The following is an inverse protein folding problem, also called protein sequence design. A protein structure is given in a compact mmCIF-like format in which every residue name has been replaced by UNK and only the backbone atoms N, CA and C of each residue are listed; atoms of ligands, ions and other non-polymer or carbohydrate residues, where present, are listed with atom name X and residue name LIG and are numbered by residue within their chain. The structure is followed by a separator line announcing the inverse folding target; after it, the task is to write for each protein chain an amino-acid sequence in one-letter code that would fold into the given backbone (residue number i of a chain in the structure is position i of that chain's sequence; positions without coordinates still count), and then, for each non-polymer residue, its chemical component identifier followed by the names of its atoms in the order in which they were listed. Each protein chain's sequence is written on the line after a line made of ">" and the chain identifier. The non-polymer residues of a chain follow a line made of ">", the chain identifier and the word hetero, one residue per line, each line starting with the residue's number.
data_IF_272521905043
#
_entry.id   IF_272521905043
#
_cell.length_a   1.000
_cell.length_b   1.000
_cell.length_c   1.000
_cell.angle_alpha   90.00
_cell.angle_beta   90.00
_cell.angle_gamma   90.00
#
_symmetry.space_group_name_H-M   'P 1'
#
loop_
_entity.id
_entity.type
_entity.pdbx_description
1 polymer ?
#
# COMPACT_ATOMS: atom_id res chain seq x y z
N UNK A 1 39.12 -35.68 -28.94
CA UNK A 1 39.67 -35.55 -27.23
C UNK A 1 38.60 -34.04 -26.77
N UNK A 2 38.58 -33.17 -27.81
CA UNK A 2 37.37 -31.80 -26.56
C UNK A 2 35.96 -32.43 -27.32
N UNK A 3 35.90 -32.66 -28.47
CA UNK A 3 34.41 -32.82 -28.85
C UNK A 3 33.75 -33.91 -28.08
N UNK A 4 33.99 -35.21 -27.60
CA UNK A 4 33.89 -35.86 -26.84
C UNK A 4 33.42 -35.71 -25.14
N UNK A 5 34.72 -34.32 -24.50
CA UNK A 5 34.20 -33.81 -23.51
C UNK A 5 33.21 -32.58 -23.45
N UNK A 6 33.06 -32.01 -24.42
CA UNK A 6 32.22 -31.51 -24.75
C UNK A 6 30.71 -31.78 -24.76
N UNK A 7 30.40 -33.36 -25.45
CA UNK A 7 29.09 -33.95 -25.38
C UNK A 7 28.84 -34.51 -24.02
N UNK A 8 29.92 -35.10 -23.50
CA UNK A 8 29.58 -35.21 -21.80
C UNK A 8 29.20 -34.09 -20.76
N UNK A 9 29.50 -33.10 -20.90
CA UNK A 9 29.28 -31.70 -20.09
C UNK A 9 27.49 -31.70 -20.31
N UNK A 10 27.21 -31.75 -21.63
CA UNK A 10 26.21 -31.49 -22.35
C UNK A 10 24.77 -32.34 -21.77
N UNK A 11 25.57 -34.14 -21.42
CA UNK A 11 24.35 -34.49 -21.04
C UNK A 11 24.70 -34.35 -20.00
N UNK A 12 25.55 -34.41 -18.67
CA UNK A 12 25.34 -34.05 -17.13
C UNK A 12 24.59 -32.89 -17.23
N UNK A 13 24.62 -31.17 -18.30
CA UNK A 13 23.03 -30.38 -17.37
C UNK A 13 22.33 -30.86 -18.11
N UNK A 14 21.95 -31.68 -19.39
CA UNK A 14 20.77 -32.41 -19.17
C UNK A 14 19.87 -33.19 -18.15
N UNK A 15 20.50 -33.94 -17.45
CA UNK A 15 19.84 -34.83 -16.78
C UNK A 15 19.79 -33.94 -15.60
N UNK A 16 21.19 -32.84 -15.24
CA UNK A 16 20.69 -32.02 -13.98
C UNK A 16 19.59 -31.19 -14.13
N UNK A 17 19.19 -30.91 -15.43
CA UNK A 17 17.99 -29.78 -15.89
C UNK A 17 16.83 -31.07 -15.47
N UNK A 18 16.83 -32.34 -16.02
CA UNK A 18 16.00 -33.31 -15.61
C UNK A 18 15.46 -33.60 -14.51
N UNK A 19 16.01 -33.26 -13.21
CA UNK A 19 15.85 -33.37 -11.99
C UNK A 19 15.59 -32.29 -11.17
N UNK A 20 15.52 -30.88 -12.24
CA UNK A 20 14.77 -29.59 -12.01
C UNK A 20 13.39 -29.90 -11.34
N UNK A 21 12.62 -31.00 -11.12
CA UNK A 21 10.98 -30.96 -10.79
C UNK A 21 10.67 -30.68 -9.91
N UNK A 22 9.66 -29.94 -10.08
CA UNK A 22 8.42 -29.38 -9.02
C UNK A 22 8.68 -29.50 -7.57
N UNK A 23 8.71 -28.15 -6.83
CA UNK A 23 8.79 -27.85 -5.66
C UNK A 23 7.32 -29.01 -4.78
N UNK A 24 8.27 -29.77 -3.80
CA UNK A 24 7.39 -30.03 -2.59
C UNK A 24 6.14 -29.30 -1.96
N UNK A 25 7.05 -28.35 -2.11
CA UNK A 25 5.78 -27.10 -1.04
C UNK A 25 4.91 -26.36 -1.57
N UNK A 26 4.04 -26.12 -1.35
CA UNK A 26 3.04 -24.87 -1.80
C UNK A 26 2.88 -23.89 -0.88
N UNK A 27 1.92 -22.91 -1.04
CA UNK A 27 1.76 -21.92 0.01
C UNK A 27 0.08 -21.66 -0.22
N UNK A 28 -0.04 -20.66 0.50
CA UNK A 28 -1.53 -19.89 0.54
C UNK A 28 -1.38 -18.75 1.68
N UNK A 29 -2.04 -17.65 0.56
CA UNK A 29 -2.08 -16.04 1.25
C UNK A 29 -3.28 -16.13 1.97
N UNK A 30 -2.87 -15.19 3.12
CA UNK A 30 -4.08 -14.77 4.19
C UNK A 30 -3.87 -13.38 4.22
N UNK A 31 -4.80 -12.93 4.38
CA UNK A 31 -5.29 -11.42 4.23
C UNK A 31 -5.51 -11.18 5.83
N UNK A 32 -5.16 -10.77 6.93
CA UNK A 32 -5.67 -10.55 8.04
C UNK A 32 -5.55 -8.83 8.42
N UNK A 33 -7.13 -8.95 9.00
CA UNK A 33 -6.94 -7.40 8.91
C UNK A 33 -6.14 -6.11 10.33
N UNK A 34 -5.85 -5.50 9.73
CA UNK A 34 -4.76 -4.26 10.92
C UNK A 34 -6.06 -3.71 10.74
N UNK A 35 -6.13 -3.19 12.45
CA UNK A 35 -6.64 -1.88 12.64
C UNK A 35 -6.32 -0.24 11.77
N UNK A 36 -7.00 0.48 12.12
CA UNK A 36 -6.76 1.90 10.91
C UNK A 36 -5.28 2.15 11.95
N UNK A 37 -5.19 3.29 11.79
CA UNK A 37 -4.09 4.53 12.10
C UNK A 37 -4.57 5.13 13.21
N UNK A 38 -5.71 6.13 12.42
CA UNK A 38 -6.19 6.89 13.07
C UNK A 38 -8.16 6.41 13.09
N UNK A 39 -9.00 6.91 14.08
CA UNK A 39 -10.27 6.53 14.36
C UNK A 39 -11.26 8.10 13.69
N UNK A 40 -12.80 8.14 13.65
CA UNK A 40 -12.73 9.31 13.38
C UNK A 40 -13.88 9.05 14.65
N UNK A 41 -14.19 10.63 15.26
CA UNK A 41 -15.44 10.22 16.25
C UNK A 41 -16.57 10.23 15.89
N UNK A 42 -17.16 9.76 16.83
CA UNK A 42 -18.24 9.24 16.07
C UNK A 42 -19.52 10.47 15.97
N UNK A 43 -19.44 11.47 16.91
CA UNK A 43 -19.88 12.53 16.23
C UNK A 43 -19.79 13.24 14.77
N UNK A 44 -18.94 13.10 14.59
CA UNK A 44 -18.08 13.88 13.04
C UNK A 44 -18.50 12.93 11.77
N UNK A 45 -19.66 13.46 11.14
CA UNK A 45 -20.27 12.74 10.15
C UNK A 45 -20.11 13.75 8.88
N UNK A 46 -19.86 15.25 9.35
CA UNK A 46 -19.74 16.41 8.05
C UNK A 46 -18.44 17.00 7.83
N UNK A 47 -17.25 17.27 7.31
CA UNK A 47 -16.50 17.53 7.39
C UNK A 47 -15.84 19.18 6.41
N UNK A 48 -16.07 19.95 6.50
CA UNK A 48 -15.31 20.92 5.99
C UNK A 48 -14.11 20.59 5.47
N UNK A 49 -13.67 20.89 3.78
CA UNK A 49 -11.85 20.82 3.98
C UNK A 49 -11.93 22.24 3.40
N UNK A 50 -10.70 22.77 4.10
CA UNK A 50 -10.04 23.97 3.15
C UNK A 50 -8.64 23.72 2.68
N UNK A 51 -8.00 24.79 1.61
CA UNK A 51 -6.79 24.36 1.46
C UNK A 51 -6.12 25.67 1.97
N UNK A 52 -5.09 25.83 3.08
CA UNK A 52 -4.28 26.86 3.34
C UNK A 52 -2.71 26.87 3.00
N UNK A 53 -2.35 25.97 2.23
CA UNK A 53 -1.14 25.96 2.15
C UNK A 53 -0.69 27.08 1.13
N UNK A 54 -1.67 27.92 0.05
CA UNK A 54 -1.57 28.41 -1.34
C UNK A 54 -1.05 29.98 0.14
N UNK A 55 -0.20 31.02 -1.24
CA UNK A 55 0.44 32.06 -0.65
C UNK A 55 -0.99 33.40 -1.15
N UNK A 56 -0.96 34.26 -0.37
CA UNK A 56 -1.70 35.59 -1.02
C UNK A 56 -1.28 36.26 -2.24
N UNK A 57 -1.91 36.27 -3.52
CA UNK A 57 -1.45 36.83 -4.50
C UNK A 57 -0.83 38.27 -4.84
N UNK A 58 -1.39 38.94 -3.49
CA UNK A 58 -0.95 40.22 -3.38
C UNK A 58 0.66 40.08 -2.76
N UNK A 59 1.15 39.35 -2.01
CA UNK A 59 2.83 38.64 -1.51
C UNK A 59 3.34 38.47 -2.43
N UNK A 60 3.11 37.83 -3.54
CA UNK A 60 3.83 37.45 -5.10
C UNK A 60 5.10 38.50 -5.53
N UNK A 61 4.17 39.99 -5.12
CA UNK A 61 4.52 41.15 -5.65
C UNK A 61 6.33 41.68 -5.12
N UNK A 62 5.98 41.46 -4.10
CA UNK A 62 7.44 42.37 -3.53
C UNK A 62 9.01 40.59 -4.31
N UNK A 63 8.68 39.49 -5.03
CA UNK A 63 9.48 38.73 -5.14
C UNK A 63 9.97 39.23 -6.71
N UNK A 64 9.45 39.94 -7.41
CA UNK A 64 9.62 40.09 -8.88
C UNK A 64 10.80 40.93 -9.67
N UNK A 65 11.66 39.64 -9.64
CA UNK A 65 12.46 39.70 -10.64
C UNK A 65 12.92 38.33 -11.47
N UNK A 66 11.36 37.58 -11.68
CA UNK A 66 11.50 36.70 -12.46
C UNK A 66 10.42 35.77 -13.13
N UNK A 67 9.53 36.53 -13.30
CA UNK A 67 7.71 36.45 -13.70
C UNK A 67 7.28 35.94 -14.93
N UNK A 68 8.41 35.85 -16.10
CA UNK A 68 7.82 34.94 -17.18
C UNK A 68 8.03 33.67 -17.17
N UNK A 69 8.42 32.95 -16.25
CA UNK A 69 8.56 31.26 -16.07
C UNK A 69 7.57 30.69 -15.44
N UNK A 70 7.25 31.87 -13.88
CA UNK A 70 6.66 31.35 -13.10
C UNK A 70 5.18 31.57 -12.70
N UNK A 71 4.38 32.13 -13.90
CA UNK A 71 3.00 32.22 -14.23
C UNK A 71 2.13 30.73 -14.26
N UNK A 72 3.15 30.15 -14.80
CA UNK A 72 2.94 28.37 -15.20
C UNK A 72 3.08 27.71 -13.99
N UNK A 73 3.80 28.25 -13.06
CA UNK A 73 3.95 27.33 -11.83
C UNK A 73 3.49 27.38 -10.61
N UNK A 74 3.11 29.23 -10.22
CA UNK A 74 2.09 29.29 -8.92
C UNK A 74 1.16 28.62 -9.58
N UNK A 75 0.95 28.48 -10.94
CA UNK A 75 -0.86 27.41 -11.12
C UNK A 75 -0.44 26.13 -11.26
N UNK A 76 0.97 25.08 -11.07
CA UNK A 76 1.08 23.71 -10.85
C UNK A 76 1.15 23.75 -9.81
N UNK A 77 1.61 24.34 -8.48
CA UNK A 77 1.47 23.64 -7.21
C UNK A 77 -0.41 24.02 -6.86
N UNK A 78 -0.90 25.43 -7.66
CA UNK A 78 -2.36 25.33 -7.17
C UNK A 78 -2.99 23.93 -7.60
N UNK A 79 -3.13 23.76 -8.44
CA UNK A 79 -3.53 22.37 -9.23
C UNK A 79 -3.12 21.75 -8.64
N UNK A 80 -2.29 20.94 -8.45
CA UNK A 80 -1.68 19.72 -7.71
C UNK A 80 -2.02 19.70 -5.96
N UNK A 81 -2.23 20.85 -5.90
CA UNK A 81 -2.98 21.15 -4.79
C UNK A 81 -4.43 20.44 -4.54
N UNK A 82 -5.10 20.95 -5.48
CA UNK A 82 -6.48 20.99 -5.68
C UNK A 82 -6.76 18.87 -6.04
N UNK A 83 -5.90 18.83 -6.91
CA UNK A 83 -5.70 16.73 -6.77
C UNK A 83 -5.38 16.47 -5.77
N UNK A 84 -4.33 16.68 -4.64
CA UNK A 84 -4.50 16.17 -3.34
C UNK A 84 -6.10 16.58 -2.34
N UNK A 85 -6.39 17.58 -2.23
CA UNK A 85 -7.40 17.28 -1.92
C UNK A 85 -8.95 16.70 -2.51
N UNK A 86 -9.14 16.91 -3.92
CA UNK A 86 -9.80 15.48 -4.32
C UNK A 86 -9.53 14.15 -4.39
N UNK A 87 -7.98 13.60 -3.74
CA UNK A 87 -8.01 12.45 -3.29
C UNK A 87 -8.41 12.03 -1.91
N UNK A 88 -8.57 13.62 -1.24
CA UNK A 88 -9.01 12.98 0.31
C UNK A 88 -10.54 13.19 -0.20
N UNK A 89 -11.17 13.87 -1.00
CA UNK A 89 -12.83 13.77 -1.71
C UNK A 89 -13.63 12.27 -1.54
N UNK A 90 -12.29 11.67 -2.77
CA UNK A 90 -12.84 10.27 -3.32
C UNK A 90 -12.81 9.17 -2.15
N UNK A 91 -11.37 9.30 -1.37
CA UNK A 91 -11.19 8.63 -0.75
C UNK A 91 -12.05 8.51 1.05
N UNK A 92 -12.68 9.79 0.99
CA UNK A 92 -13.81 9.66 1.96
C UNK A 92 -14.85 8.73 2.23
N UNK A 93 -15.67 8.49 0.55
CA UNK A 93 -16.15 7.60 0.52
C UNK A 93 -16.08 6.33 0.88
N UNK A 94 -15.21 5.62 1.15
CA UNK A 94 -14.82 4.68 1.80
C UNK A 94 -15.26 4.22 3.39
N UNK A 95 -15.06 5.94 3.83
CA UNK A 95 -15.36 5.68 5.28
C UNK A 95 -16.99 4.81 5.86
N UNK A 96 -17.61 5.49 5.10
CA UNK A 96 -19.22 5.07 5.37
C UNK A 96 -19.45 6.28 6.15
N UNK A 97 -20.81 6.91 5.86
CA UNK A 97 -21.32 7.88 7.19
C UNK A 97 -20.68 9.60 6.80
N UNK A 98 -19.46 9.48 7.04
CA UNK A 98 -18.60 10.71 6.21
C UNK A 98 -18.73 11.62 5.03
N UNK A 99 -18.84 12.54 5.26
CA UNK A 99 -19.00 13.27 3.82
C UNK A 99 -17.94 14.47 4.02
N UNK A 100 -17.79 14.99 2.93
CA UNK A 100 -16.92 16.62 2.94
C UNK A 100 -17.21 17.27 2.12
N UNK A 101 -17.10 18.55 2.43
CA UNK A 101 -18.05 19.80 2.21
C UNK A 101 -17.05 20.90 1.32
N UNK A 102 -16.78 20.96 0.66
CA UNK A 102 -15.89 22.06 -0.13
C UNK A 102 -16.26 23.45 -0.10
N UNK A 103 -15.86 24.01 0.75
CA UNK A 103 -16.44 25.65 1.53
C UNK A 103 -16.46 26.46 -0.28
N UNK A 104 -17.07 27.39 -0.77
CA UNK A 104 -17.17 28.06 -1.71
C UNK A 104 -16.55 29.02 -1.78
N UNK A 105 -16.55 30.11 -0.46
CA UNK A 105 -15.91 31.71 -0.46
C UNK A 105 -15.01 31.35 0.78
N UNK A 106 -14.81 30.59 1.42
CA UNK A 106 -13.61 30.54 2.19
C UNK A 106 -12.46 30.09 1.56
N UNK A 107 -11.51 30.85 1.73
CA UNK A 107 -10.11 31.18 1.35
C UNK A 107 -9.11 31.51 2.71
N UNK A 108 -8.22 30.21 2.70
CA UNK A 108 -7.22 30.60 3.93
C UNK A 108 -5.57 30.76 3.00
N UNK A 109 -4.98 31.82 3.87
CA UNK A 109 -3.28 31.50 3.26
C UNK A 109 -2.84 31.03 4.55
N UNK A 110 -1.46 30.68 4.05
CA UNK A 110 -0.12 29.63 4.61
C UNK A 110 1.08 30.78 4.20
N UNK A 111 2.01 30.07 4.60
CA UNK A 111 3.37 30.85 3.76
C UNK A 111 3.90 30.32 3.22
N UNK A 112 3.43 29.68 2.13
CA UNK A 112 3.91 28.88 0.55
C UNK A 112 5.06 27.80 1.08
N UNK A 113 5.58 27.94 2.27
CA UNK A 113 6.84 27.85 2.84
C UNK A 113 6.29 25.61 3.37
N UNK A 114 7.62 25.08 3.47
CA UNK A 114 7.02 23.56 4.62
C UNK A 114 7.10 23.85 6.00
N UNK A 115 7.36 25.43 5.92
CA UNK A 115 7.29 25.41 7.54
C UNK A 115 5.46 25.27 8.14
N UNK A 116 5.83 24.48 9.38
CA UNK A 116 4.14 23.88 9.94
C UNK A 116 3.47 25.20 10.58
N UNK A 117 2.45 25.71 9.98
CA UNK A 117 1.80 27.15 10.52
C UNK A 117 0.93 26.64 12.18
N UNK A 118 1.00 27.92 12.69
CA UNK A 118 -0.22 27.88 14.13
C UNK A 118 -1.52 27.32 14.01
N UNK A 119 -1.93 26.71 14.92
CA UNK A 119 -3.17 26.78 14.67
C UNK A 119 -4.16 27.50 14.03
N UNK A 120 -5.09 27.46 13.46
CA UNK A 120 -5.95 28.29 13.26
C UNK A 120 -6.99 28.48 14.64
N UNK A 121 -7.45 29.96 14.73
CA UNK A 121 -8.25 30.50 15.87
C UNK A 121 -9.50 30.27 16.17
N UNK A 122 -9.44 29.18 16.86
CA UNK A 122 -10.46 28.05 17.44
C UNK A 122 -11.87 29.33 16.88
N UNK A 123 -12.43 30.58 17.05
CA UNK A 123 -13.40 31.14 16.58
C UNK A 123 -13.62 31.14 15.18
N UNK A 124 -12.20 31.38 14.36
CA UNK A 124 -12.68 30.94 12.46
C UNK A 124 -12.43 29.29 12.81
N UNK A 125 -12.38 28.29 13.18
CA UNK A 125 -12.54 27.15 12.73
C UNK A 125 -13.95 27.32 12.81
N UNK A 126 -14.74 27.43 13.88
CA UNK A 126 -16.30 27.48 14.79
C UNK A 126 -16.95 28.16 13.52
N UNK A 127 -16.56 29.56 13.07
CA UNK A 127 -17.23 29.70 12.09
C UNK A 127 -17.53 29.36 10.99
N UNK A 128 -16.43 28.97 10.44
CA UNK A 128 -16.43 28.07 9.18
C UNK A 128 -17.20 26.88 9.64
N UNK A 129 -17.25 25.86 10.19
CA UNK A 129 -17.81 25.27 10.59
C UNK A 129 -19.53 25.00 10.53
N UNK A 130 -19.75 26.24 11.11
CA UNK A 130 -21.26 26.86 11.47
C UNK A 130 -21.29 27.41 9.93
N UNK A 131 -20.84 28.01 9.30
CA UNK A 131 -21.27 28.61 7.84
C UNK A 131 -21.43 27.60 6.73
N UNK A 132 -20.99 26.19 7.30
CA UNK A 132 -21.02 24.91 6.14
C UNK A 132 -21.71 24.12 6.28
N UNK A 133 -22.42 24.26 8.22
CA UNK A 133 -22.57 23.27 8.68
C UNK A 133 -22.08 21.72 8.86
N UNK A 134 -21.12 21.71 9.45
CA UNK A 134 -20.07 20.43 9.05
C UNK A 134 -19.57 20.01 10.91
N UNK A 135 -19.35 19.20 11.10
CA UNK A 135 -19.14 18.68 12.53
C UNK A 135 -17.17 19.39 13.12
N UNK A 136 -16.69 19.12 11.60
CA UNK A 136 -15.00 19.13 11.85
C UNK A 136 -14.74 20.13 10.55
N UNK A 137 -13.85 20.62 10.72
CA UNK A 137 -12.31 21.45 10.05
C UNK A 137 -11.09 20.74 9.55
N UNK A 138 -11.36 19.69 8.06
CA UNK A 138 -10.29 19.25 7.88
C UNK A 138 -9.48 20.62 6.60
N UNK A 139 -8.11 20.76 6.84
CA UNK A 139 -7.03 21.83 6.29
C UNK A 139 -5.44 21.28 5.81
N UNK A 140 -5.82 21.76 4.83
CA UNK A 140 -4.39 21.10 3.84
C UNK A 140 -3.27 22.35 4.26
N UNK A 141 -2.67 22.28 5.15
CA UNK A 141 -1.85 23.41 5.65
C UNK A 141 -0.55 23.42 5.07
N UNK A 142 -0.03 22.98 4.69
CA UNK A 142 1.29 22.91 3.58
C UNK A 142 1.00 21.84 2.75
N UNK A 143 1.34 22.34 1.34
CA UNK A 143 1.68 21.65 -0.10
C UNK A 143 2.80 22.19 -0.67
N UNK A 144 4.14 20.98 -0.83
CA UNK A 144 5.07 21.98 -1.95
C UNK A 144 5.01 20.03 -2.53
N UNK A 145 5.79 20.08 -4.03
CA UNK A 145 6.29 19.46 -4.54
C UNK A 145 7.71 19.88 -5.47
N UNK A 146 8.01 19.19 -6.22
CA UNK A 146 9.44 19.39 -6.17
C UNK A 146 9.20 19.72 -7.85
N UNK A 147 8.54 20.17 -8.22
CA UNK A 147 8.33 20.77 -9.51
C UNK A 147 9.57 21.45 -9.88
N UNK A 148 10.45 21.93 -9.27
CA UNK A 148 11.57 22.57 -10.04
C UNK A 148 12.47 21.55 -10.94
N UNK A 149 12.86 20.26 -10.15
CA UNK A 149 13.36 19.20 -10.64
C UNK A 149 13.10 18.67 -12.07
N UNK A 150 11.95 18.90 -12.30
CA UNK A 150 11.13 18.66 -13.64
C UNK A 150 11.11 19.43 -14.07
N UNK A 151 11.45 20.86 -13.90
CA UNK A 151 11.21 22.11 -14.77
C UNK A 151 12.28 21.96 -15.36
N UNK A 152 13.73 22.15 -14.36
CA UNK A 152 15.45 21.96 -14.86
C UNK A 152 15.34 21.11 -15.79
N UNK A 153 14.79 19.98 -15.79
CA UNK A 153 15.19 18.23 -16.57
C UNK A 153 14.64 18.73 -18.03
N UNK A 154 12.96 19.65 -17.96
CA UNK A 154 12.75 19.96 -19.49
C UNK A 154 13.11 20.98 -20.10
N UNK A 155 13.17 22.24 -19.51
CA UNK A 155 13.84 23.11 -19.99
C UNK A 155 15.24 23.16 -20.44
N UNK A 156 16.61 22.47 -19.86
CA UNK A 156 17.73 21.45 -20.25
C UNK A 156 17.27 21.19 -21.66
N UNK A 157 16.31 19.87 -21.70
CA UNK A 157 16.07 19.57 -22.98
C UNK A 157 15.50 20.34 -24.15
N UNK A 158 14.56 21.18 -23.64
CA UNK A 158 14.35 22.18 -25.13
C UNK A 158 15.66 23.03 -25.61
N UNK A 159 16.35 23.34 -24.45
CA UNK A 159 17.58 23.83 -24.97
C UNK A 159 18.75 23.29 -25.69
N UNK A 160 18.83 21.93 -25.41
CA UNK A 160 19.18 21.05 -26.28
C UNK A 160 18.76 20.84 -27.68
N UNK A 161 17.70 20.39 -27.90
CA UNK A 161 16.65 20.33 -28.92
C UNK A 161 16.75 21.97 -29.84
N UNK A 162 17.05 22.59 -29.31
CA UNK A 162 17.13 24.30 -30.01
C UNK A 162 18.79 24.22 -30.56
N UNK A 163 19.84 23.53 -29.46
CA UNK A 163 20.90 24.04 -30.02
C UNK A 163 21.92 22.98 -30.77
N UNK A 164 21.14 21.83 -30.58
CA UNK A 164 22.08 20.85 -30.94
C UNK A 164 21.77 19.93 -32.38
N UNK A 165 19.97 19.77 -32.08
CA UNK A 165 19.34 19.33 -33.15
C UNK A 165 19.08 18.07 -32.59
N UNK A 166 19.53 17.41 -31.38
CA UNK A 166 19.31 16.35 -31.04
C UNK A 166 19.46 16.35 -29.68
N UNK A 167 18.52 15.61 -28.16
CA UNK A 167 18.59 15.73 -27.25
C UNK A 167 20.13 15.27 -26.81
N UNK A 168 20.36 15.68 -25.39
CA UNK A 168 21.55 15.16 -24.97
C UNK A 168 21.81 13.70 -24.26
N UNK A 169 22.78 13.02 -24.66
CA UNK A 169 23.24 11.94 -24.51
C UNK A 169 23.20 10.92 -22.98
N UNK A 170 22.43 11.88 -21.56
CA UNK A 170 22.28 11.14 -20.33
C UNK A 170 20.49 11.76 -20.14
N UNK A 171 19.91 11.30 -20.95
CA UNK A 171 18.28 11.35 -20.52
C UNK A 171 18.20 10.30 -19.27
N UNK A 172 17.73 10.64 -17.92
CA UNK A 172 17.23 9.39 -17.30
C UNK A 172 16.39 8.86 -18.01
N UNK A 173 15.77 7.75 -18.46
CA UNK A 173 14.39 6.64 -18.78
C UNK A 173 13.70 7.22 -17.78
N UNK A 174 13.38 7.25 -16.40
CA UNK A 174 12.50 7.91 -15.53
C UNK A 174 12.89 8.83 -14.82
N UNK A 175 11.71 9.37 -14.22
CA UNK A 175 11.54 10.19 -13.23
C UNK A 175 10.76 9.95 -12.20
N UNK A 176 11.53 10.90 -10.74
CA UNK A 176 11.26 10.51 -9.23
C UNK A 176 9.70 11.81 -9.01
N UNK A 177 8.67 11.93 -9.50
CA UNK A 177 8.09 12.70 -8.55
C UNK A 177 8.03 12.16 -6.58
N UNK A 178 7.61 13.84 -6.21
CA UNK A 178 7.25 13.55 -4.52
C UNK A 178 6.65 14.62 -4.40
N UNK A 179 5.43 14.50 -3.93
CA UNK A 179 4.30 15.58 -3.15
C UNK A 179 4.31 14.89 -1.72
N UNK A 180 4.94 16.47 -0.70
CA UNK A 180 4.86 16.55 0.31
C UNK A 180 3.40 17.93 0.80
N UNK A 181 2.87 16.46 2.65
CA UNK A 181 1.34 17.09 2.25
C UNK A 181 1.63 17.01 3.93
N UNK A 182 0.87 18.48 4.57
CA UNK A 182 0.67 18.46 6.13
C UNK A 182 -1.06 18.66 6.11
N UNK A 183 -1.61 17.59 6.71
CA UNK A 183 -3.51 17.87 6.85
C UNK A 183 -3.35 17.75 8.64
N UNK A 184 -4.10 18.55 8.81
CA UNK A 184 -4.79 19.07 10.48
C UNK A 184 -6.35 18.82 10.21
N UNK A 185 -7.03 17.84 11.29
CA UNK A 185 -8.12 18.14 10.94
C UNK A 185 -8.53 18.96 12.60
N UNK A 186 -9.15 19.81 12.83
CA UNK A 186 -10.22 19.97 13.73
C UNK A 186 -11.37 20.38 14.38
N UNK A 187 -11.87 19.84 15.74
CA UNK A 187 -13.09 19.69 15.99
C UNK A 187 -13.50 20.75 16.89
N UNK A 188 -14.57 21.82 16.49
CA UNK A 188 -14.39 22.77 17.09
C UNK A 188 -15.75 22.69 18.32
N UNK A 189 -16.15 21.82 18.85
CA UNK A 189 -16.85 21.85 19.75
C UNK A 189 -16.11 21.46 20.78
N UNK A 190 -15.28 20.89 20.84
CA UNK A 190 -14.24 20.26 21.87
C UNK A 190 -12.73 20.96 21.89
N UNK A 191 -12.91 21.82 20.64
CA UNK A 191 -11.56 22.75 20.65
C UNK A 191 -10.42 21.87 20.40
N UNK A 192 -10.82 20.73 19.97
CA UNK A 192 -9.16 19.66 19.60
C UNK A 192 -8.41 19.54 18.16
N UNK A 193 -7.15 18.76 18.29
CA UNK A 193 -7.32 18.58 17.02
C UNK A 193 -7.52 17.01 17.26
N UNK A 194 -8.37 16.30 16.32
CA UNK A 194 -8.30 14.88 15.96
C UNK A 194 -7.44 14.39 15.72
N UNK A 195 -6.75 15.00 14.82
CA UNK A 195 -5.67 14.29 13.48
C UNK A 195 -4.74 15.43 13.10
N UNK A 196 -3.45 15.14 12.69
CA UNK A 196 -2.35 16.00 12.50
C UNK A 196 -1.12 14.90 11.61
N UNK A 197 -1.46 14.58 10.05
CA UNK A 197 -0.60 13.97 9.46
C UNK A 197 0.90 14.98 8.61
N UNK A 198 1.77 14.32 8.32
CA UNK A 198 2.42 14.90 7.75
C UNK A 198 2.59 13.55 6.57
N UNK A 199 2.45 13.68 5.59
CA UNK A 199 2.56 12.81 4.26
C UNK A 199 3.73 12.79 2.93
N UNK A 200 5.03 12.18 2.87
CA UNK A 200 5.55 12.32 1.42
C UNK A 200 5.00 10.89 0.34
N UNK A 201 4.63 11.19 -0.41
CA UNK A 201 3.93 10.66 -1.25
C UNK A 201 5.32 10.69 -2.72
N UNK A 202 5.69 9.41 -3.39
CA UNK A 202 6.54 9.17 -4.23
C UNK A 202 6.19 8.20 -5.06
N UNK A 203 6.15 8.66 -6.84
CA UNK A 203 5.86 7.81 -7.91
C UNK A 203 7.23 8.37 -8.80
N UNK A 204 7.08 6.96 -9.57
CA UNK A 204 7.89 7.14 -10.44
C UNK A 204 7.28 6.65 -12.03
N UNK A 205 7.69 7.59 -12.92
CA UNK A 205 7.15 7.97 -14.26
C UNK A 205 7.96 7.71 -15.82
N UNK A 206 8.01 7.16 -16.51
CA UNK A 206 9.08 6.73 -17.34
C UNK A 206 8.93 8.37 -18.28
N UNK A 207 9.77 8.31 -18.86
CA UNK A 207 9.88 9.92 -20.07
C UNK A 207 9.83 9.37 -20.95
N UNK A 208 9.18 10.26 -21.48
CA UNK A 208 8.24 9.99 -23.09
C UNK A 208 8.91 11.22 -23.76
N UNK A 209 10.26 10.35 -24.45
CA UNK A 209 11.15 11.56 -25.13
C UNK A 209 11.67 12.71 -24.41
N UNK A 210 11.83 12.56 -23.24
CA UNK A 210 12.65 13.12 -21.68
C UNK A 210 11.82 14.02 -21.05
N UNK A 211 10.46 13.91 -21.64
CA UNK A 211 9.34 14.92 -20.93
C UNK A 211 8.73 13.84 -20.30
N UNK A 212 8.37 14.37 -18.58
CA UNK A 212 7.65 13.35 -17.72
C UNK A 212 6.09 13.15 -18.65
N UNK A 213 5.22 12.57 -18.04
CA UNK A 213 3.71 12.84 -18.55
C UNK A 213 3.32 13.46 -17.98
N UNK A 214 2.42 14.26 -18.80
CA UNK A 214 1.30 15.52 -17.65
C UNK A 214 1.09 15.16 -16.57
N UNK A 215 0.02 14.14 -16.19
CA UNK A 215 -0.36 13.31 -14.92
C UNK A 215 0.69 13.05 -14.04
N UNK A 216 1.81 13.54 -14.49
CA UNK A 216 2.84 12.71 -13.49
C UNK A 216 2.79 13.27 -12.11
N UNK A 217 2.35 14.80 -12.12
CA UNK A 217 2.50 15.46 -10.48
C UNK A 217 1.11 15.30 -10.02
N UNK A 218 -0.21 15.74 -10.66
CA UNK A 218 -1.55 15.50 -10.73
C UNK A 218 -1.70 14.37 -10.00
N UNK A 219 -0.89 13.18 -10.26
CA UNK A 219 -1.52 11.60 -10.00
C UNK A 219 -0.59 11.59 -8.67
N UNK A 220 0.44 12.24 -8.41
CA UNK A 220 1.17 11.85 -7.30
C UNK A 220 0.58 12.86 -5.88
N UNK A 221 0.52 13.64 -6.56
CA UNK A 221 -0.43 14.51 -5.38
C UNK A 221 -2.04 13.87 -5.11
N UNK A 222 -2.79 13.45 -6.16
CA UNK A 222 -3.74 12.57 -5.39
C UNK A 222 -3.88 11.57 -4.66
N UNK A 223 -2.36 10.79 -4.95
CA UNK A 223 -2.19 9.74 -3.75
C UNK A 223 -1.82 10.64 -2.70
N UNK A 224 -1.08 11.16 -2.26
CA UNK A 224 -0.40 11.98 -1.19
C UNK A 224 -2.16 12.01 -0.60
N UNK A 225 -3.18 12.64 -1.20
CA UNK A 225 -4.73 12.89 -0.52
C UNK A 225 -5.20 11.58 -0.47
N UNK A 226 -5.28 10.51 -0.79
CA UNK A 226 -5.95 9.33 -0.50
C UNK A 226 -4.99 8.45 0.41
N UNK A 227 -3.68 8.84 0.77
CA UNK A 227 -3.12 8.22 2.01
C UNK A 227 -3.31 8.78 3.10
N UNK A 228 -3.68 10.18 3.48
CA UNK A 228 -4.37 10.24 4.70
C UNK A 228 -5.64 9.96 5.05
N UNK A 229 -6.79 9.69 3.85
CA UNK A 229 -7.98 8.58 4.46
C UNK A 229 -7.48 7.11 4.29
N UNK A 230 -6.54 6.52 3.93
CA UNK A 230 -6.09 5.21 4.31
C UNK A 230 -5.90 5.33 5.90
N UNK A 231 -5.52 6.21 6.53
CA UNK A 231 -5.49 5.88 8.21
C UNK A 231 -6.63 5.33 8.86
N UNK A 232 -7.68 6.19 7.82
CA UNK A 232 -9.01 5.47 9.06
C UNK A 232 -9.89 4.66 8.40
N UNK A 233 -9.25 3.59 7.14
CA UNK A 233 -9.61 2.57 7.17
C UNK A 233 -9.06 1.31 7.35
N UNK A 234 -9.59 0.45 7.52
CA UNK A 234 -9.44 -0.78 8.21
C UNK A 234 -8.40 -1.74 7.22
N UNK A 235 -6.96 -1.95 7.41
CA UNK A 235 -5.91 -2.36 6.39
C UNK A 235 -5.98 -3.73 6.56
N UNK A 236 -5.45 -4.55 5.69
CA UNK A 236 -4.88 -6.16 5.92
C UNK A 236 -2.96 -6.52 5.46
N UNK A 237 -2.73 -7.02 6.49
CA UNK A 237 -0.97 -7.96 5.98
C UNK A 237 -1.37 -8.82 5.70
N UNK A 238 -0.78 -9.42 4.11
CA UNK A 238 -0.79 -10.17 3.51
C UNK A 238 0.37 -11.45 4.60
N UNK A 239 -0.52 -12.55 5.13
CA UNK A 239 1.03 -13.85 5.38
C UNK A 239 0.64 -14.83 4.50
N UNK A 240 2.09 -15.39 4.06
CA UNK A 240 2.25 -16.62 3.62
C UNK A 240 1.99 -17.61 4.42
N UNK A 241 1.13 -18.83 4.14
CA UNK A 241 1.56 -20.11 4.83
C UNK A 241 2.13 -21.33 4.07
N UNK A 242 2.88 -22.06 4.18
CA UNK A 242 3.66 -23.10 3.68
C UNK A 242 2.54 -24.27 4.12
N UNK A 243 2.49 -24.66 3.07
CA UNK A 243 1.60 -26.35 2.84
C UNK A 243 2.70 -27.11 2.03
N UNK A 244 2.02 -28.62 2.31
CA UNK A 244 2.87 -29.36 1.17
C UNK A 244 1.68 -29.96 -0.51
N UNK A 245 2.25 -29.81 -1.03
CA UNK A 245 1.79 -29.87 -2.36
C UNK A 245 1.44 -31.66 -2.54
N UNK A 246 2.84 -32.22 -2.30
CA UNK A 246 3.10 -33.88 -2.30
C UNK A 246 3.27 -34.76 -0.94
N UNK A 247 3.14 -35.83 -1.13
CA UNK A 247 3.82 -36.75 -0.75
C UNK A 247 4.42 -38.05 -1.19
N UNK A 248 4.77 -39.30 -0.70
CA UNK A 248 5.67 -40.15 -1.49
C UNK A 248 4.63 -41.48 -0.73
N UNK A 249 4.83 -42.69 -1.65
CA UNK A 249 4.20 -43.72 -1.92
C UNK A 249 3.34 -43.97 -2.77
N UNK A 250 2.11 -44.79 -2.18
CA UNK A 250 0.57 -45.51 -2.53
C UNK A 250 -0.68 -43.75 -2.46
N UNK A 251 -0.12 -43.17 -1.48
CA UNK A 251 -0.62 -41.94 -1.04
C UNK A 251 -0.62 -40.57 -2.08
N UNK A 252 0.03 -40.75 -2.85
CA UNK A 252 0.93 -39.75 -3.73
C UNK A 252 -0.76 -38.81 -4.40
N UNK A 253 -1.53 -39.71 -5.08
CA UNK A 253 -2.45 -39.18 -5.86
C UNK A 253 -3.16 -38.48 -5.26
N UNK A 254 -3.73 -38.94 -3.64
CA UNK A 254 -5.07 -38.57 -3.15
C UNK A 254 -4.28 -37.19 -2.30
N UNK A 255 -3.09 -37.44 -1.75
CA UNK A 255 -2.81 -35.88 -1.00
C UNK A 255 -2.74 -35.08 -1.88
N UNK A 256 -2.25 -34.93 -3.74
CA UNK A 256 -2.38 -34.18 -4.39
C UNK A 256 -3.68 -33.84 -4.89
N UNK A 257 -4.92 -34.48 -4.52
CA UNK A 257 -6.08 -33.94 -4.69
C UNK A 257 -6.63 -33.46 -3.86
N UNK A 258 -6.05 -33.48 -2.94
CA UNK A 258 -6.35 -32.61 -1.28
C UNK A 258 -5.39 -31.26 -1.79
N UNK A 259 -4.66 -31.14 -2.14
CA UNK A 259 -3.90 -29.73 -2.66
C UNK A 259 -4.59 -29.20 -3.48
N UNK A 260 -5.03 -29.95 -4.79
CA UNK A 260 -5.98 -29.50 -5.72
C UNK A 260 -7.37 -28.53 -5.43
N UNK A 261 -7.86 -29.34 -4.10
CA UNK A 261 -9.16 -28.77 -3.40
C UNK A 261 -8.90 -27.55 -2.72
N UNK A 262 -7.74 -27.42 -2.25
CA UNK A 262 -7.30 -26.18 -1.50
C UNK A 262 -6.96 -25.34 -2.61
N UNK A 263 -6.51 -25.26 -4.07
CA UNK A 263 -6.14 -24.17 -4.60
C UNK A 263 -7.38 -23.88 -5.48
N UNK A 264 -8.53 -24.49 -5.24
CA UNK A 264 -10.09 -24.07 -5.88
C UNK A 264 -10.48 -22.99 -4.69
N UNK A 265 -9.64 -22.90 -3.35
CA UNK A 265 -10.66 -22.97 -2.12
C UNK A 265 -11.67 -23.92 -1.26
N UNK A 266 -11.72 -25.10 -2.34
CA UNK A 266 -12.30 -26.07 -1.28
C UNK A 266 -11.65 -26.75 0.16
N UNK A 267 -11.24 -25.83 0.74
CA UNK A 267 -10.67 -26.46 1.87
C UNK A 267 -11.03 -27.47 2.70
N UNK A 268 -12.71 -27.18 2.98
CA UNK A 268 -13.22 -28.00 3.61
C UNK A 268 -13.11 -29.57 3.78
N UNK A 269 -13.57 -30.04 1.65
CA UNK A 269 -12.96 -30.90 1.05
C UNK A 269 -11.51 -31.69 0.71
N UNK A 270 -10.78 -30.55 1.04
CA UNK A 270 -9.28 -30.53 1.37
C UNK A 270 -8.91 -31.31 2.67
N UNK A 271 -9.64 -30.87 3.56
CA UNK A 271 -9.73 -31.50 4.95
C UNK A 271 -10.14 -33.16 4.87
N UNK A 272 -11.25 -33.53 4.22
CA UNK A 272 -11.47 -34.62 4.23
C UNK A 272 -10.30 -35.49 3.78
N UNK A 273 -9.67 -35.25 2.10
CA UNK A 273 -9.13 -35.78 2.10
C UNK A 273 -7.27 -36.09 2.74
N UNK A 274 -6.90 -35.15 3.39
CA UNK A 274 -6.01 -35.23 4.65
C UNK A 274 -5.85 -36.18 6.02
N UNK A 275 -7.10 -35.20 5.93
CA UNK A 275 -7.84 -36.33 7.34
C UNK A 275 -7.83 -38.28 7.26
N UNK A 276 -8.27 -38.52 5.81
CA UNK A 276 -8.16 -39.98 5.65
C UNK A 276 -6.40 -40.63 5.56
N UNK A 277 -5.62 -39.54 5.67
CA UNK A 277 -3.99 -39.59 5.76
C UNK A 277 -3.31 -39.30 6.63
N UNK A 278 -4.23 -38.99 7.88
CA UNK A 278 -3.45 -38.05 9.09
C UNK A 278 -2.81 -39.27 9.68
N UNK A 279 -3.34 -40.47 9.79
CA UNK A 279 -2.78 -41.31 10.43
C UNK A 279 -1.94 -42.57 9.48
N UNK A 280 -1.94 -42.21 8.70
CA UNK A 280 -1.08 -42.74 7.17
C UNK A 280 -0.03 -43.62 8.16
N UNK A 281 0.25 -45.09 7.82
CA UNK A 281 1.24 -46.17 8.33
C UNK A 281 2.98 -45.21 8.19
N UNK A 282 3.29 -44.23 7.16
CA UNK A 282 3.94 -43.41 6.72
C UNK A 282 3.85 -42.55 7.82
N UNK A 283 4.35 -42.15 8.59
CA UNK A 283 4.52 -40.79 9.29
C UNK A 283 5.09 -39.88 8.99
N UNK A 284 6.07 -39.83 7.68
CA UNK A 284 6.24 -38.66 6.47
C UNK A 284 4.99 -38.06 5.92
N UNK A 285 3.90 -39.23 5.44
CA UNK A 285 2.80 -38.77 5.15
C UNK A 285 1.80 -37.86 6.30
N UNK A 286 1.22 -38.69 7.14
CA UNK A 286 0.35 -37.94 8.34
C UNK A 286 0.56 -36.98 8.54
N UNK A 287 2.23 -36.76 9.38
CA UNK A 287 2.79 -35.45 9.61
C UNK A 287 2.49 -34.17 8.16
N UNK A 288 2.66 -34.30 7.53
CA UNK A 288 2.51 -33.74 6.27
C UNK A 288 1.04 -33.56 5.84
N UNK A 289 -0.13 -34.41 6.12
CA UNK A 289 -1.27 -34.37 6.25
C UNK A 289 -2.17 -33.10 7.11
N UNK A 290 -1.32 -33.55 8.59
CA UNK A 290 -1.81 -32.74 9.78
C UNK A 290 -1.33 -31.28 9.70
N UNK A 291 -0.13 -30.88 8.83
CA UNK A 291 -0.07 -29.71 8.92
C UNK A 291 -0.68 -29.36 8.03
N UNK A 292 -0.98 -29.80 6.48
CA UNK A 292 -1.80 -29.54 5.81
C UNK A 292 -3.49 -29.10 6.39
N UNK A 293 -4.49 -29.69 7.10
CA UNK A 293 -5.01 -29.30 7.61
C UNK A 293 -4.83 -28.49 8.68
N UNK A 294 -4.08 -28.41 9.51
CA UNK A 294 -3.86 -27.23 10.12
C UNK A 294 -4.18 -25.82 9.65
N UNK A 295 -3.40 -25.76 8.86
CA UNK A 295 -3.38 -24.49 7.12
C UNK A 295 -4.84 -24.54 6.92
N UNK A 296 -5.30 -25.36 6.80
CA UNK A 296 -6.96 -25.46 6.26
C UNK A 296 -7.56 -25.02 7.27
N UNK A 297 -7.59 -25.39 8.61
CA UNK A 297 -8.82 -24.93 9.40
C UNK A 297 -8.52 -23.15 9.63
N UNK A 298 -7.07 -22.80 9.63
CA UNK A 298 -6.32 -21.35 10.07
C UNK A 298 -7.22 -20.46 8.81
N UNK A 299 -7.03 -21.33 7.21
CA UNK A 299 -8.26 -20.56 6.13
C UNK A 299 -9.52 -20.14 6.25
N UNK A 300 -10.09 -21.23 7.24
CA UNK A 300 -11.58 -21.13 7.70
C UNK A 300 -11.78 -20.71 8.99
N UNK A 301 -10.75 -19.96 9.48
CA UNK A 301 -10.51 -18.86 10.51
C UNK A 301 -11.13 -19.98 12.08
N UNK A 302 -10.97 -21.69 11.90
CA UNK A 302 -10.61 -22.54 12.70
C UNK A 302 -9.41 -22.34 13.51
N UNK A 303 -8.80 -20.96 13.74
CA UNK A 303 -7.43 -20.99 14.73
C UNK A 303 -7.11 -21.89 15.99
N UNK A 304 -8.30 -22.24 16.38
CA UNK A 304 -7.62 -23.65 17.58
C UNK A 304 -7.69 -24.45 17.00
N UNK A 305 -8.37 -24.94 16.19
CA UNK A 305 -8.31 -26.61 15.81
C UNK A 305 -6.71 -26.14 15.25
N UNK A 306 -6.62 -25.54 13.77
CA UNK A 306 -5.74 -25.26 13.21
C UNK A 306 -4.36 -24.96 14.21
N UNK A 307 -4.52 -24.75 15.39
CA UNK A 307 -2.97 -24.87 16.59
C UNK A 307 -2.99 -26.46 16.94
N UNK A 308 -4.11 -27.61 17.12
CA UNK A 308 -4.01 -28.43 17.91
C UNK A 308 -3.49 -29.47 16.78
N UNK A 309 -4.28 -29.24 15.00
CA UNK A 309 -3.48 -30.15 14.13
C UNK A 309 -1.95 -29.79 13.69
N UNK A 310 -1.67 -28.24 14.33
CA UNK A 310 -0.44 -28.03 13.90
C UNK A 310 0.47 -28.93 15.25
N UNK A 311 0.65 -28.79 16.19
CA UNK A 311 0.56 -29.67 17.35
C UNK A 311 1.13 -31.21 16.93
N UNK A 312 -0.01 -32.12 16.19
CA UNK A 312 -0.05 -33.35 16.37
C UNK A 312 0.61 -33.60 15.21
N UNK A 313 1.26 -32.74 13.79
CA UNK A 313 2.04 -32.49 12.91
C UNK A 313 3.34 -33.06 13.99
N UNK A 314 3.89 -32.07 14.73
CA UNK A 314 5.26 -31.79 15.08
C UNK A 314 5.18 -33.13 16.68
N UNK A 315 4.35 -33.33 17.59
CA UNK A 315 4.22 -33.87 18.61
C UNK A 315 3.95 -35.84 18.47
N UNK A 316 3.22 -35.89 17.34
CA UNK A 316 3.06 -37.63 16.83
C UNK A 316 3.62 -37.71 15.85
N UNK A 317 4.67 -36.90 14.61
CA UNK A 317 5.32 -37.14 13.04
C UNK A 317 6.68 -36.54 13.35
N UNK A 318 7.16 -35.36 14.19
CA UNK A 318 8.23 -34.71 13.93
C UNK A 318 8.45 -33.94 12.95
N UNK A 319 7.13 -33.31 12.34
CA UNK A 319 7.14 -32.12 11.12
C UNK A 319 7.64 -30.99 11.86
N UNK A 320 8.65 -30.73 11.51
CA UNK A 320 9.70 -29.50 11.76
C UNK A 320 8.75 -27.79 11.49
N UNK A 321 8.02 -28.51 10.30
CA UNK A 321 6.99 -27.13 9.69
C UNK A 321 6.11 -26.78 10.23
N UNK A 322 5.25 -28.06 11.12
CA UNK A 322 3.95 -28.11 12.23
C UNK A 322 4.38 -27.45 13.11
N UNK A 323 5.58 -27.40 14.03
CA UNK A 323 6.45 -26.86 14.93
C UNK A 323 6.74 -25.56 14.62
N UNK A 324 7.05 -25.13 14.04
CA UNK A 324 7.39 -23.33 13.49
C UNK A 324 5.94 -22.92 13.58
N UNK A 325 4.80 -23.64 12.72
CA UNK A 325 3.67 -23.08 12.33
C UNK A 325 2.73 -22.86 13.64
N UNK A 326 3.17 -23.91 14.84
CA UNK A 326 2.21 -23.79 15.97
C UNK A 326 2.91 -22.57 16.17
N UNK A 327 4.08 -22.61 16.48
CA UNK A 327 4.45 -21.56 17.59
C UNK A 327 3.93 -19.99 17.04
N UNK A 328 3.40 -19.83 15.45
CA UNK A 328 3.05 -18.73 15.07
C UNK A 328 1.53 -18.66 15.32
N UNK A 329 0.96 -19.56 15.58
CA UNK A 329 -0.80 -19.63 15.67
C UNK A 329 -0.96 -19.22 17.58
N UNK A 330 0.50 -19.69 18.01
CA UNK A 330 0.17 -19.50 19.48
C UNK A 330 0.38 -17.96 19.68
N UNK A 331 1.41 -17.48 19.44
CA UNK A 331 1.87 -16.07 19.03
C UNK A 331 0.63 -15.02 18.63
N UNK A 332 -0.36 -15.37 17.51
CA UNK A 332 -1.24 -15.18 17.36
C UNK A 332 -3.09 -15.00 18.37
N UNK A 333 -2.78 -16.05 18.79
CA UNK A 333 -3.80 -16.33 20.10
C UNK A 333 -3.71 -15.48 20.91
N UNK A 334 -2.62 -14.83 21.30
CA UNK A 334 -2.32 -14.17 22.51
C UNK A 334 -2.43 -12.54 22.16
N UNK A 335 -2.38 -12.19 20.72
CA UNK A 335 -3.09 -10.97 20.21
C UNK A 335 -4.69 -10.87 20.16
N UNK A 336 -5.47 -11.66 19.83
CA UNK A 336 -6.86 -12.30 19.72
C UNK A 336 -7.45 -12.32 21.19
N UNK A 337 -7.15 -12.90 22.24
CA UNK A 337 -7.55 -12.46 23.72
C UNK A 337 -7.04 -11.49 24.34
#
# INVERSE_FOLDING_TARGET
>A
MRAMITKRILYLVIVALAFSGCSKYGYVSLNFPQAPEAYMPDDVNFIAIVNRSLVEEEDVNDRVIEAIATSEIAGSDRLASDECIKGVYEGVKQLGGTQLIIPQEVRLYGTGTREMPDLLDWDLVAKICESEETDALLVLETFDSNTDLLMSAATNQVAAIISTGSPTASIPSQVKMNVVCYWRLYHPGTKSIIDQYQHTSYMTFDLNGGMPPPNALPETAYAAGIAYIQRYLPGFYVVRRDLYKRTSGSAKNQFMAGYRRAEVANWQGAIEIWDELSDDSKQKTAGRACLNIAVANEVLGNTDLALDWAKKSYEFYDDKLGRNYSKILLRRKSFED
#
